data_IF_704389799877
#
_entry.id   IF_704389799877
#
_cell.length_a   1.000
_cell.length_b   1.000
_cell.length_c   1.000
_cell.angle_alpha   90.00
_cell.angle_beta   90.00
_cell.angle_gamma   90.00
#
_symmetry.space_group_name_H-M   'P 1'
#
loop_
_entity.id
_entity.type
_entity.pdbx_description
1 polymer ?
#
# COMPACT_ATOMS: atom_id res chain seq x y z
N UNK A 1 -25.07 -15.81 12.27
CA UNK A 1 -24.10 -15.03 11.94
C UNK A 1 -22.70 -15.41 12.91
N UNK A 2 -21.96 -16.04 11.97
CA UNK A 2 -20.61 -16.41 13.17
C UNK A 2 -19.60 -15.37 13.65
N UNK A 3 -19.70 -15.64 14.91
CA UNK A 3 -18.98 -14.34 15.23
C UNK A 3 -17.09 -14.75 15.51
N UNK A 4 -17.13 -13.73 14.18
CA UNK A 4 -15.48 -13.42 13.78
C UNK A 4 -14.80 -13.51 15.29
N UNK A 5 -13.85 -14.80 15.43
CA UNK A 5 -12.86 -15.00 16.25
C UNK A 5 -12.04 -13.57 16.53
N UNK A 6 -11.77 -12.70 17.77
CA UNK A 6 -10.94 -11.97 18.20
C UNK A 6 -9.17 -12.31 17.86
N UNK A 7 -8.90 -13.45 17.41
CA UNK A 7 -7.50 -13.93 17.51
C UNK A 7 -7.65 -14.83 16.29
N UNK A 8 -7.22 -14.23 15.39
CA UNK A 8 -6.84 -14.56 14.03
C UNK A 8 -5.28 -15.52 13.71
N UNK A 9 -4.30 -14.85 14.92
CA UNK A 9 -2.87 -16.09 14.55
C UNK A 9 -2.90 -16.07 16.33
N UNK A 10 -2.51 -17.24 16.72
CA UNK A 10 -1.48 -17.87 17.66
C UNK A 10 -0.63 -17.29 18.01
N UNK A 11 -0.35 -16.65 19.50
CA UNK A 11 1.09 -16.02 19.86
C UNK A 11 2.17 -16.50 19.04
N UNK A 12 2.73 -17.94 19.47
CA UNK A 12 3.85 -18.22 18.53
C UNK A 12 3.64 -18.49 17.03
N UNK A 13 2.74 -18.35 15.91
CA UNK A 13 2.93 -17.98 15.37
C UNK A 13 2.92 -15.79 14.50
N UNK A 14 2.33 -15.34 15.36
CA UNK A 14 2.81 -13.84 15.25
C UNK A 14 4.42 -13.27 14.47
N UNK A 15 4.91 -14.03 15.44
CA UNK A 15 6.44 -13.84 14.77
C UNK A 15 6.71 -13.52 13.55
N UNK A 16 6.40 -15.08 13.25
CA UNK A 16 6.65 -15.50 11.77
C UNK A 16 5.71 -14.75 10.63
N UNK A 17 4.55 -14.17 10.92
CA UNK A 17 3.52 -13.38 10.07
C UNK A 17 4.54 -11.86 10.03
N UNK A 18 4.80 -11.30 10.74
CA UNK A 18 5.55 -10.04 11.30
C UNK A 18 6.86 -9.64 10.29
N UNK A 19 7.79 -11.10 10.41
CA UNK A 19 9.17 -11.61 9.76
C UNK A 19 8.79 -11.82 7.94
N UNK A 20 7.53 -12.03 7.62
CA UNK A 20 7.22 -12.52 6.21
C UNK A 20 6.70 -11.11 5.60
N UNK A 21 6.01 -10.34 6.89
CA UNK A 21 5.37 -9.08 6.28
C UNK A 21 6.59 -8.32 5.80
N UNK A 22 7.63 -8.07 6.66
CA UNK A 22 8.54 -7.39 6.53
C UNK A 22 9.58 -7.96 5.53
N UNK A 23 9.77 -9.33 5.27
CA UNK A 23 10.33 -9.71 4.17
C UNK A 23 9.47 -9.58 2.72
N UNK A 24 8.23 -9.31 2.57
CA UNK A 24 7.11 -9.06 1.44
C UNK A 24 8.02 -7.49 1.36
N UNK A 25 7.78 -6.68 2.05
CA UNK A 25 7.81 -5.02 1.84
C UNK A 25 9.62 -4.74 1.53
N UNK A 26 10.55 -5.42 2.26
CA UNK A 26 11.75 -5.37 1.76
C UNK A 26 12.25 -5.73 0.73
N UNK A 27 11.59 -7.09 -0.40
CA UNK A 27 12.29 -7.27 -1.64
C UNK A 27 11.18 -6.40 -2.01
N UNK A 28 10.06 -6.28 -2.44
CA UNK A 28 9.31 -6.03 -3.33
C UNK A 28 10.09 -3.98 -3.08
N UNK A 29 10.47 -3.49 -2.10
CA UNK A 29 11.23 -1.76 -2.29
C UNK A 29 12.23 -2.19 -2.57
N UNK A 30 13.50 -2.95 -2.58
CA UNK A 30 14.75 -3.25 -3.29
C UNK A 30 14.75 -3.29 -4.62
N UNK A 31 13.34 -4.48 -4.89
CA UNK A 31 13.21 -4.04 -6.52
C UNK A 31 12.54 -3.60 -7.42
N UNK A 32 12.02 -2.79 -6.78
CA UNK A 32 10.78 -1.12 -7.13
C UNK A 32 12.53 -0.43 -7.44
N UNK A 33 13.38 -0.42 -6.40
CA UNK A 33 13.75 1.11 -6.00
C UNK A 33 15.51 0.50 -7.05
N UNK A 34 15.37 -0.69 -7.14
CA UNK A 34 16.70 -1.00 -8.03
C UNK A 34 16.04 -1.13 -9.59
N UNK A 35 15.25 -0.81 -9.97
CA UNK A 35 14.45 -0.48 -11.60
C UNK A 35 13.45 0.60 -11.80
N UNK A 36 13.29 1.69 -10.59
CA UNK A 36 13.51 2.91 -10.80
C UNK A 36 13.83 3.67 -11.51
N UNK A 37 12.85 4.32 -11.93
CA UNK A 37 13.52 5.49 -13.16
C UNK A 37 14.27 6.63 -12.55
N UNK A 38 15.00 6.73 -12.87
CA UNK A 38 16.94 7.91 -12.49
C UNK A 38 16.61 9.29 -12.65
N UNK A 39 15.57 9.34 -13.60
CA UNK A 39 15.37 10.99 -14.29
C UNK A 39 13.57 10.67 -14.96
N UNK A 40 13.24 11.87 -15.33
CA UNK A 40 11.88 11.79 -16.11
C UNK A 40 11.72 10.08 -16.72
N UNK A 41 10.55 9.72 -16.88
CA UNK A 41 10.20 8.91 -17.66
C UNK A 41 8.55 9.08 -18.31
N UNK A 42 8.55 8.16 -19.44
CA UNK A 42 7.41 8.61 -20.88
C UNK A 42 5.95 8.79 -19.86
N UNK A 43 5.06 9.84 -20.56
CA UNK A 43 3.34 9.83 -19.96
C UNK A 43 3.54 10.98 -19.19
N UNK A 44 2.33 10.73 -18.26
CA UNK A 44 2.10 11.98 -17.34
C UNK A 44 3.20 12.26 -16.15
N UNK A 45 3.98 11.40 -16.24
CA UNK A 45 5.54 11.84 -15.10
C UNK A 45 6.32 12.76 -14.75
N UNK A 46 6.72 13.01 -16.48
CA UNK A 46 7.13 15.11 -16.77
C UNK A 46 6.43 15.49 -15.57
N UNK A 47 4.36 16.13 -16.07
CA UNK A 47 3.78 16.61 -16.00
C UNK A 47 3.59 16.51 -14.29
N UNK A 48 3.71 15.34 -14.09
CA UNK A 48 3.73 14.68 -11.82
C UNK A 48 4.78 16.26 -11.38
N UNK A 49 5.78 15.03 -11.93
CA UNK A 49 6.97 15.75 -11.23
C UNK A 49 7.52 17.62 -11.35
N UNK A 50 7.10 17.81 -12.88
CA UNK A 50 7.41 19.66 -12.75
C UNK A 50 6.21 20.49 -11.74
N UNK A 51 4.96 19.70 -11.97
CA UNK A 51 3.88 19.82 -11.10
C UNK A 51 3.90 20.29 -9.81
N UNK A 52 4.47 18.97 -9.03
CA UNK A 52 4.97 18.43 -7.45
C UNK A 52 5.89 19.41 -7.48
N UNK A 53 7.07 20.03 -8.11
CA UNK A 53 8.54 20.98 -7.86
C UNK A 53 7.92 22.40 -7.67
N UNK A 54 7.03 22.26 -8.53
CA UNK A 54 6.63 24.39 -8.99
C UNK A 54 5.05 24.64 -7.96
N UNK A 55 4.47 23.97 -7.09
CA UNK A 55 3.06 23.38 -6.95
C UNK A 55 2.28 23.30 -7.87
N UNK A 56 2.08 23.35 -9.32
CA UNK A 56 1.59 24.02 -9.94
C UNK A 56 0.14 23.01 -10.21
N UNK A 57 -0.52 23.11 -11.30
CA UNK A 57 -1.66 22.16 -11.31
C UNK A 57 -1.42 21.13 -12.46
N UNK A 58 -1.78 19.66 -12.41
CA UNK A 58 -1.76 19.32 -13.86
C UNK A 58 -3.06 18.82 -14.21
N UNK A 59 -3.24 18.10 -15.39
CA UNK A 59 -4.02 18.12 -16.18
C UNK A 59 -5.46 17.51 -15.40
N UNK A 60 -6.68 18.15 -15.53
CA UNK A 60 -7.94 17.36 -14.72
C UNK A 60 -7.93 16.27 -14.28
N UNK A 61 -8.23 15.53 -13.19
CA UNK A 61 -9.21 16.25 -12.08
C UNK A 61 -7.98 16.60 -11.48
N UNK A 62 -6.64 16.82 -11.68
CA UNK A 62 -5.83 16.99 -10.47
C UNK A 62 -5.48 16.43 -9.69
N UNK A 63 -4.24 16.18 -8.81
CA UNK A 63 -3.73 15.33 -7.89
C UNK A 63 -3.23 16.08 -6.77
N UNK A 64 -3.91 16.64 -5.95
CA UNK A 64 -3.40 17.76 -4.57
C UNK A 64 -2.69 17.31 -3.84
N UNK A 65 -3.23 16.36 -3.16
CA UNK A 65 -2.64 15.13 -2.67
C UNK A 65 -1.12 15.11 -3.11
N UNK A 66 -1.11 14.02 -4.15
CA UNK A 66 0.39 13.98 -4.82
C UNK A 66 1.11 15.03 -4.89
N UNK A 67 0.65 16.31 -5.47
CA UNK A 67 1.74 17.40 -5.88
C UNK A 67 2.12 17.61 -4.50
N UNK A 68 1.43 17.80 -3.56
CA UNK A 68 2.19 17.98 -1.82
C UNK A 68 3.04 16.85 -1.33
N UNK A 69 2.79 15.80 -1.62
CA UNK A 69 3.49 15.06 -0.84
C UNK A 69 5.10 14.77 -2.36
N UNK A 70 4.82 14.62 -3.66
CA UNK A 70 5.42 15.21 -4.32
C UNK A 70 6.87 16.71 -4.13
N UNK A 71 6.16 17.25 -3.63
CA UNK A 71 6.98 18.52 -3.36
C UNK A 71 7.91 17.98 -2.17
N UNK A 72 7.30 17.31 -1.15
CA UNK A 72 8.34 17.14 0.18
C UNK A 72 9.56 16.27 -0.56
N UNK A 73 8.63 15.53 -1.55
CA UNK A 73 10.17 14.60 -1.94
C UNK A 73 11.11 15.30 -2.74
N UNK A 74 10.73 15.80 -3.48
CA UNK A 74 11.65 16.97 -4.36
C UNK A 74 12.29 17.77 -3.08
N UNK A 75 11.99 18.05 -2.12
CA UNK A 75 12.96 19.16 -1.14
C UNK A 75 14.29 18.13 -0.32
N UNK A 76 14.27 16.29 -0.26
CA UNK A 76 14.78 15.75 0.21
C UNK A 76 16.23 16.24 -0.14
N UNK A 77 16.92 16.18 0.62
CA UNK A 77 18.44 16.07 0.68
C UNK A 77 19.16 15.19 -0.18
N UNK A 78 18.90 14.46 -1.00
CA UNK A 78 19.20 13.68 -1.61
C UNK A 78 20.21 14.21 -2.64
N UNK A 79 21.52 13.94 -3.26
CA UNK A 79 22.76 14.59 -4.25
C UNK A 79 21.84 13.75 -5.42
N UNK A 80 20.38 13.97 -6.24
CA UNK A 80 19.75 13.19 -7.28
C UNK A 80 18.93 14.57 -7.69
N UNK A 81 18.73 14.19 -8.98
CA UNK A 81 17.77 14.98 -9.99
C UNK A 81 16.47 14.85 -9.28
N UNK A 82 16.03 15.72 -9.52
CA UNK A 82 14.29 16.22 -8.86
C UNK A 82 13.48 15.32 -8.93
N UNK A 83 13.44 14.88 -10.44
CA UNK A 83 12.66 13.25 -10.87
C UNK A 83 13.11 12.36 -10.18
N UNK A 84 14.12 11.87 -9.90
CA UNK A 84 14.76 10.64 -9.02
C UNK A 84 13.92 10.91 -7.52
N UNK A 85 13.92 11.82 -6.89
CA UNK A 85 13.45 11.91 -5.80
C UNK A 85 11.84 12.04 -6.23
N UNK A 86 10.85 12.54 -6.65
CA UNK A 86 9.76 12.28 -6.88
C UNK A 86 9.53 10.93 -6.99
N UNK A 87 10.28 10.19 -7.76
CA UNK A 87 10.29 8.71 -8.74
C UNK A 87 10.02 8.16 -7.08
N UNK A 88 10.87 8.42 -5.86
CA UNK A 88 11.35 7.54 -4.93
C UNK A 88 9.70 7.43 -4.20
N UNK A 89 9.17 8.42 -4.39
CA UNK A 89 7.42 8.09 -3.41
C UNK A 89 6.55 6.76 -4.36
N UNK A 90 6.94 6.10 -5.78
CA UNK A 90 5.95 5.50 -5.84
C UNK A 90 6.28 3.66 -5.39
N UNK A 91 8.00 3.64 -5.39
CA UNK A 91 8.47 2.40 -4.91
C UNK A 91 8.32 2.30 -3.42
N UNK A 92 8.55 3.39 -2.43
CA UNK A 92 7.76 3.24 -0.98
C UNK A 92 6.37 2.98 -0.99
N UNK A 93 5.46 3.63 -1.56
CA UNK A 93 3.89 3.18 -1.48
C UNK A 93 3.84 1.94 -2.30
N UNK A 94 3.79 1.88 -3.40
CA UNK A 94 3.85 0.12 -3.85
C UNK A 94 4.14 -0.78 -2.87
N UNK A 95 5.42 -0.59 -2.32
CA UNK A 95 6.26 -1.94 -1.29
C UNK A 95 5.08 -1.71 -0.34
N UNK A 96 4.50 -0.87 0.21
CA UNK A 96 3.35 -0.91 1.81
C UNK A 96 2.30 -1.47 0.94
N UNK A 97 1.80 -1.20 -0.18
CA UNK A 97 0.84 -1.35 -0.53
C UNK A 97 0.92 -3.24 -0.79
N UNK A 98 2.05 -3.58 -1.06
CA UNK A 98 2.56 -5.19 -1.50
C UNK A 98 2.63 -5.75 -0.13
N UNK A 99 3.08 -5.57 1.08
CA UNK A 99 3.27 -5.80 2.29
C UNK A 99 1.23 -5.36 2.93
N UNK A 100 0.78 -5.05 2.92
CA UNK A 100 -0.77 -4.93 2.98
C UNK A 100 -1.41 -5.84 2.54
N UNK A 101 -1.60 -5.85 1.35
CA UNK A 101 -1.51 -7.10 0.36
C UNK A 101 -1.43 -8.40 1.00
N UNK A 102 -0.31 -8.83 1.36
CA UNK A 102 -0.08 -10.07 2.06
C UNK A 102 -0.99 -10.23 3.25
N UNK A 103 -1.10 -8.91 4.36
CA UNK A 103 -1.65 -9.32 5.33
C UNK A 103 -2.85 -9.29 5.35
N UNK A 104 -3.47 -8.61 4.36
CA UNK A 104 -5.07 -8.76 3.55
C UNK A 104 -5.07 -10.07 3.72
N UNK A 105 -4.22 -11.01 2.55
CA UNK A 105 -4.99 -12.02 2.13
C UNK A 105 -4.75 -13.43 3.50
N UNK A 106 -3.62 -12.74 4.45
CA UNK A 106 -3.73 -14.14 6.04
C UNK A 106 -4.88 -13.59 6.75
N UNK A 107 -5.08 -12.33 6.90
CA UNK A 107 -6.52 -11.85 7.55
C UNK A 107 -7.83 -12.84 6.50
N UNK A 108 -8.01 -12.28 5.61
CA UNK A 108 -9.20 -13.18 5.16
C UNK A 108 -8.69 -14.27 5.03
N UNK A 109 -8.15 -15.22 4.75
CA UNK A 109 -7.78 -16.74 5.31
C UNK A 109 -8.31 -17.60 6.26
N UNK A 110 -7.56 -16.95 7.40
CA UNK A 110 -8.20 -17.02 8.85
C UNK A 110 -9.08 -16.68 9.37
N UNK A 111 -10.16 -15.64 8.38
CA UNK A 111 -10.90 -15.16 8.85
C UNK A 111 -12.07 -16.63 8.30
N UNK A 112 -11.54 -17.13 7.24
CA UNK A 112 -12.69 -18.23 6.68
C UNK A 112 -12.50 -19.31 7.06
N UNK A 113 -10.82 -19.39 7.22
CA UNK A 113 -10.58 -21.17 8.05
C UNK A 113 -10.66 -21.15 9.88
N UNK A 114 -10.90 -20.57 10.03
CA UNK A 114 -10.52 -19.80 11.61
C UNK A 114 -9.19 -19.30 12.60
N UNK A 115 -8.94 -19.64 13.74
CA UNK A 115 -7.52 -19.29 13.57
C UNK A 115 -6.54 -20.39 13.27
N UNK A 116 -5.63 -19.92 13.08
CA UNK A 116 -4.16 -20.55 12.95
C UNK A 116 -3.57 -20.96 13.87
N UNK A 117 -3.58 -22.18 13.94
CA UNK A 117 -2.77 -22.61 15.79
C UNK A 117 -1.62 -23.41 15.29
N UNK A 118 -1.89 -24.15 14.56
CA UNK A 118 -0.60 -25.29 14.18
C UNK A 118 0.30 -24.14 13.51
N UNK A 119 1.58 -25.04 13.66
CA UNK A 119 2.74 -24.50 12.17
C UNK A 119 2.44 -24.77 11.16
N UNK A 120 1.77 -25.87 10.89
CA UNK A 120 1.82 -26.53 9.29
C UNK A 120 0.93 -25.56 8.81
N UNK A 121 -0.24 -25.32 9.37
CA UNK A 121 -1.33 -23.84 9.21
C UNK A 121 -0.76 -22.87 9.05
N UNK A 122 0.15 -22.51 9.89
CA UNK A 122 0.85 -21.02 9.62
C UNK A 122 1.61 -20.82 8.10
N UNK A 123 2.59 -22.37 7.94
CA UNK A 123 3.05 -22.18 6.61
C UNK A 123 2.64 -22.45 5.78
N UNK A 124 1.15 -22.76 5.67
CA UNK A 124 0.76 -23.19 4.36
C UNK A 124 -0.27 -21.72 4.24
N UNK A 125 -0.57 -20.71 5.26
CA UNK A 125 -1.30 -19.61 4.99
C UNK A 125 -0.60 -18.75 4.47
N UNK A 126 0.89 -18.14 5.35
CA UNK A 126 1.65 -17.26 4.91
C UNK A 126 2.50 -17.54 3.72
N UNK A 127 2.83 -18.74 3.76
CA UNK A 127 3.44 -19.12 2.53
C UNK A 127 2.53 -18.97 1.18
N UNK A 128 1.12 -19.39 1.07
CA UNK A 128 0.35 -18.62 0.00
C UNK A 128 -0.05 -16.93 0.17
N UNK A 129 -0.30 -16.70 1.22
CA UNK A 129 -0.36 -15.33 1.23
C UNK A 129 0.97 -14.27 0.56
N UNK A 130 1.79 -14.95 0.90
CA UNK A 130 3.27 -14.41 0.48
C UNK A 130 3.51 -14.27 -1.26
N UNK A 131 3.20 -15.61 -1.70
CA UNK A 131 3.41 -15.75 -3.09
C UNK A 131 2.25 -15.42 -3.76
N UNK A 132 1.01 -14.97 -3.02
CA UNK A 132 -0.19 -14.33 -3.91
C UNK A 132 0.38 -12.40 -4.14
N UNK A 133 1.00 -12.30 -2.35
CA UNK A 133 1.48 -10.75 -2.71
C UNK A 133 2.42 -10.30 -3.69
N UNK A 134 3.57 -11.56 -3.99
CA UNK A 134 4.62 -11.49 -4.52
C UNK A 134 4.54 -11.26 -5.91
N UNK A 135 3.35 -12.73 -6.46
CA UNK A 135 2.45 -12.62 -7.79
C UNK A 135 1.90 -10.96 -8.40
N UNK A 136 1.31 -10.58 -7.76
CA UNK A 136 0.71 -9.13 -7.76
C UNK A 136 2.15 -7.96 -7.75
N UNK A 137 2.93 -7.99 -7.09
CA UNK A 137 4.16 -7.17 -6.81
C UNK A 137 4.71 -7.55 -8.26
N UNK A 138 4.87 -8.16 -8.62
CA UNK A 138 5.67 -8.56 -10.14
C UNK A 138 4.30 -8.70 -11.55
N UNK A 139 3.30 -8.58 -11.50
CA UNK A 139 2.95 -7.78 -12.31
C UNK A 139 2.69 -7.04 -13.48
N UNK A 140 3.11 -6.79 -14.84
CA UNK A 140 3.54 -5.80 -15.35
C UNK A 140 2.88 -4.04 -15.04
N UNK A 141 1.67 -4.40 -14.63
CA UNK A 141 0.76 -3.27 -14.36
C UNK A 141 1.15 -2.78 -13.08
N UNK A 142 1.44 -3.18 -12.43
CA UNK A 142 1.67 -2.77 -10.72
C UNK A 142 2.92 -2.61 -11.06
N UNK A 143 4.02 -3.13 -11.43
CA UNK A 143 5.59 -2.89 -11.12
C UNK A 143 5.74 -1.41 -12.20
N UNK A 144 4.95 -1.79 -13.34
CA UNK A 144 5.20 -0.21 -13.73
C UNK A 144 4.72 1.34 -13.52
N UNK A 145 3.78 1.01 -12.50
CA UNK A 145 3.33 2.28 -11.65
C UNK A 145 4.02 2.33 -10.24
N UNK A 146 4.78 1.40 -10.14
CA UNK A 146 5.71 1.26 -8.80
C UNK A 146 7.25 1.96 -9.36
N UNK A 147 7.28 1.93 -10.08
CA UNK A 147 8.79 2.68 -10.94
C UNK A 147 9.24 4.07 -11.26
N UNK A 148 8.06 4.90 -11.15
CA UNK A 148 7.87 5.91 -11.50
C UNK A 148 6.80 6.89 -11.02
N UNK A 149 7.29 8.13 -11.39
CA UNK A 149 6.22 8.84 -10.72
C UNK A 149 4.65 9.23 -11.28
N UNK A 150 3.92 8.28 -10.70
CA UNK A 150 2.25 8.08 -11.11
C UNK A 150 1.28 8.11 -9.67
N UNK A 151 0.10 8.65 -10.18
CA UNK A 151 -0.63 8.60 -8.96
C UNK A 151 -1.01 6.93 -8.69
N UNK A 152 -0.81 6.44 -9.63
CA UNK A 152 -1.22 4.66 -9.10
C UNK A 152 -0.76 4.23 -7.92
N UNK A 153 0.38 4.48 -7.69
CA UNK A 153 1.17 3.83 -6.70
C UNK A 153 0.37 4.01 -5.61
N UNK A 154 0.59 5.33 -5.34
CA UNK A 154 -0.35 6.01 -3.99
C UNK A 154 -1.81 5.82 -3.97
N UNK A 155 -2.50 5.15 -4.89
CA UNK A 155 -3.84 5.08 -5.07
C UNK A 155 -4.13 3.81 -4.60
N UNK A 156 -2.98 2.87 -5.08
CA UNK A 156 -3.12 1.29 -4.53
C UNK A 156 -3.28 1.06 -3.42
N UNK A 157 -1.88 1.95 -1.92
CA UNK A 157 -1.40 1.98 -1.29
C UNK A 157 -2.60 2.28 -0.15
N UNK A 158 -3.49 3.32 -0.68
CA UNK A 158 -4.99 4.20 0.12
C UNK A 158 -5.88 2.73 -0.28
N UNK A 159 -6.00 2.05 -1.21
CA UNK A 159 -7.11 1.03 -1.58
C UNK A 159 -6.63 0.28 -0.22
N UNK A 160 -5.47 -0.33 -0.58
CA UNK A 160 -4.92 -1.43 0.68
C UNK A 160 -5.16 -1.11 1.86
N UNK A 161 -4.83 -0.03 2.41
CA UNK A 161 -4.89 0.56 3.87
C UNK A 161 -6.10 0.72 4.47
N UNK A 162 -7.00 1.15 3.27
CA UNK A 162 -8.25 1.52 3.70
C UNK A 162 -9.47 -0.32 4.09
N UNK A 163 -8.63 -1.34 2.68
CA UNK A 163 -9.32 -2.58 3.21
C UNK A 163 -8.66 -3.43 4.45
N UNK A 164 -7.47 -2.42 4.20
CA UNK A 164 -7.11 -3.49 5.75
C UNK A 164 -7.74 -2.85 7.13
N UNK A 165 -7.98 -1.67 7.11
CA UNK A 165 -8.51 -1.11 8.13
C UNK A 165 -10.17 -1.43 8.36
N UNK A 166 -10.73 -1.75 7.41
CA UNK A 166 -12.52 -2.64 6.83
C UNK A 166 -12.17 -4.03 7.65
N UNK A 167 -10.97 -4.64 7.26
CA UNK A 167 -10.76 -6.10 7.91
C UNK A 167 -11.16 -5.33 9.54
N UNK A 168 -10.27 -4.92 10.07
CA UNK A 168 -9.70 -4.24 11.53
C UNK A 168 -11.07 -4.23 12.16
N UNK A 169 -11.73 -2.79 11.40
CA UNK A 169 -13.02 -2.69 12.03
C UNK A 169 -13.82 -3.74 12.00
N UNK A 170 -14.21 -4.59 11.40
CA UNK A 170 -14.96 -5.80 11.20
C UNK A 170 -14.83 -6.57 12.19
N UNK A 171 -14.31 -6.91 12.79
CA UNK A 171 -13.49 -7.64 13.93
C UNK A 171 -13.97 -7.50 15.46
N UNK A 172 -14.14 -5.53 15.42
CA UNK A 172 -14.62 -5.10 16.11
C UNK A 172 -15.29 -4.24 16.61
N UNK A 173 -16.80 -4.42 15.74
CA UNK A 173 -17.53 -3.81 15.34
C UNK A 173 -18.67 -3.45 15.87
N UNK A 174 -19.06 -4.58 17.14
CA UNK A 174 -19.60 -4.45 18.49
C UNK A 174 -18.78 -4.11 19.60
N UNK A 175 -17.43 -3.65 19.21
CA UNK A 175 -16.92 -2.99 20.46
C UNK A 175 -16.85 -1.34 21.03
N UNK A 176 -17.14 -1.03 22.00
CA UNK A 176 -17.22 0.10 22.17
C UNK A 176 -15.90 0.88 21.78
N UNK A 177 -16.11 1.82 21.14
CA UNK A 177 -15.13 3.28 20.47
C UNK A 177 -14.79 2.66 19.16
N UNK A 178 -15.42 1.35 18.57
CA UNK A 178 -15.22 1.12 16.97
C UNK A 178 -15.44 1.75 15.65
N UNK A 179 -16.31 3.04 16.16
CA UNK A 179 -16.66 4.00 15.33
C UNK A 179 -15.44 4.73 14.95
N UNK A 180 -14.37 4.85 15.81
CA UNK A 180 -13.25 5.84 15.56
C UNK A 180 -12.22 4.85 13.76
N UNK A 181 -12.55 3.65 13.70
CA UNK A 181 -11.91 2.71 12.63
C UNK A 181 -12.79 3.45 11.23
N UNK A 182 -14.05 3.47 11.49
CA UNK A 182 -14.83 4.31 10.29
C UNK A 182 -14.80 5.88 10.02
N UNK A 183 -14.22 7.07 11.32
CA UNK A 183 -13.64 8.10 10.90
C UNK A 183 -12.55 7.99 10.36
N UNK A 184 -11.58 7.21 10.70
CA UNK A 184 -10.16 6.91 9.87
C UNK A 184 -10.27 6.59 8.51
N UNK A 185 -11.32 5.71 8.20
CA UNK A 185 -11.04 4.99 7.12
C UNK A 185 -12.05 6.31 6.13
N UNK A 186 -12.86 7.02 6.48
CA UNK A 186 -13.47 8.02 5.71
C UNK A 186 -12.20 8.99 5.53
N UNK A 187 -11.14 9.42 6.74
CA UNK A 187 -10.59 10.14 6.11
C UNK A 187 -9.48 9.49 4.81
N UNK A 188 -9.37 8.18 5.38
CA UNK A 188 -8.52 7.92 4.25
C UNK A 188 -8.90 7.90 2.97
N UNK A 189 -10.05 7.95 2.72
CA UNK A 189 -10.99 8.00 1.46
C UNK A 189 -10.57 9.16 1.26
N UNK A 190 -10.96 10.46 2.05
CA UNK A 190 -10.77 11.66 1.58
C UNK A 190 -9.60 12.17 0.90
N UNK A 191 -8.68 11.64 1.70
CA UNK A 191 -6.85 11.82 1.13
C UNK A 191 -6.39 11.01 -0.36
N UNK A 192 -7.11 9.76 -0.45
CA UNK A 192 -7.29 9.38 -1.69
C UNK A 192 -8.30 9.86 -3.03
N UNK A 193 -9.12 10.23 -2.73
CA UNK A 193 -9.22 11.66 -3.36
C UNK A 193 -8.31 12.64 -3.87
N UNK A 194 -7.86 13.21 -2.86
CA UNK A 194 -7.02 13.60 -3.21
C UNK A 194 -5.31 13.53 -3.96
N UNK A 195 -5.57 12.50 -4.49
CA UNK A 195 -4.67 11.69 -4.93
C UNK A 195 -4.95 11.27 -6.58
N UNK A 196 -6.38 10.89 -6.77
CA UNK A 196 -7.10 10.41 -7.52
C UNK A 196 -8.60 10.04 -7.82
N UNK A 197 -9.32 10.51 -8.34
CA UNK A 197 -10.68 10.24 -7.62
C UNK A 197 -11.63 8.98 -7.94
N UNK A 198 -10.93 8.06 -8.96
CA UNK A 198 -10.73 6.72 -9.38
C UNK A 198 -11.20 6.12 -7.62
N UNK A 199 -10.51 6.88 -6.95
CA UNK A 199 -10.35 6.11 -5.72
C UNK A 199 -11.49 6.23 -5.04
N UNK A 200 -13.17 6.77 -5.68
CA UNK A 200 -13.92 6.40 -5.19
C UNK A 200 -15.01 4.97 -5.49
N UNK A 201 -14.32 4.71 -6.57
CA UNK A 201 -14.69 3.65 -7.38
C UNK A 201 -14.44 2.25 -6.58
#
# INVERSE_FOLDING_TARGET
IKKWSKRVISSDNIFMNRILAAVTLIVSFIVYLSTMATTVSYWDCGEFIASSYILGVPHPPGSPLYLILGRIFSMLPLNTDIAYRVNLMSPITSSLAVMLLYLIIVKVIANYRGEIRSRQDAIVVFGAAFIGAMTFAFTDSHWFNAVEAEVYAISTFFTAIVVWLILHWSDRADEPGSERYILIIAYMFGLAIGVHILNLL
#
